data_IF_597075382274
#
_entry.id   IF_597075382274
#
_cell.length_a   1.000
_cell.length_b   1.000
_cell.length_c   1.000
_cell.angle_alpha   90.00
_cell.angle_beta   90.00
_cell.angle_gamma   90.00
#
_symmetry.space_group_name_H-M   'P 1'
#
loop_
_entity.id
_entity.type
_entity.pdbx_description
1 polymer ?
#
# COMPACT_ATOMS: atom_id res chain seq x y z
N UNK A 1 7.03 -22.32 -6.87
CA UNK A 1 7.22 -20.77 -7.58
C UNK A 1 6.83 -20.07 -6.51
N UNK A 2 7.55 -19.11 -5.95
CA UNK A 2 6.82 -17.73 -5.22
C UNK A 2 6.34 -16.82 -5.96
N UNK A 3 5.18 -17.10 -6.40
CA UNK A 3 4.37 -15.40 -6.95
C UNK A 3 4.55 -14.00 -5.35
N UNK A 4 5.11 -13.83 -5.03
CA UNK A 4 5.54 -12.86 -4.15
C UNK A 4 5.60 -11.61 -5.16
N UNK A 5 4.58 -10.93 -6.14
CA UNK A 5 4.81 -9.90 -7.04
C UNK A 5 4.38 -8.90 -6.17
N UNK A 6 5.22 -8.41 -4.80
CA UNK A 6 5.60 -7.62 -3.88
C UNK A 6 6.73 -6.32 -4.13
N UNK A 7 6.21 -5.09 -4.32
CA UNK A 7 7.34 -3.80 -4.26
C UNK A 7 7.61 -3.24 -3.22
N UNK A 8 8.33 -3.52 -2.59
CA UNK A 8 9.37 -2.65 -1.08
C UNK A 8 10.38 -1.56 -1.68
N UNK A 9 9.72 -0.67 -1.24
CA UNK A 9 10.56 0.46 -1.50
C UNK A 9 10.79 1.20 0.10
N UNK A 10 12.01 2.01 0.24
CA UNK A 10 12.14 2.38 1.78
C UNK A 10 12.86 3.91 1.38
N UNK A 11 11.91 4.37 2.01
CA UNK A 11 12.40 6.22 1.92
C UNK A 11 12.52 6.68 3.06
N UNK A 12 13.79 7.53 3.38
CA UNK A 12 14.07 8.51 4.61
C UNK A 12 13.28 9.93 4.33
N UNK A 13 12.69 10.07 5.08
CA UNK A 13 11.69 11.55 4.79
C UNK A 13 12.46 12.25 5.97
N UNK A 14 12.38 14.03 5.80
CA UNK A 14 12.62 14.64 6.85
C UNK A 14 11.54 15.23 7.37
N UNK A 15 11.81 15.37 8.74
CA UNK A 15 10.61 15.88 9.54
C UNK A 15 9.73 14.76 10.71
N UNK A 16 8.95 15.25 11.22
CA UNK A 16 8.60 14.63 12.18
C UNK A 16 7.37 13.39 11.91
N UNK A 17 7.11 11.91 12.23
CA UNK A 17 6.31 10.92 11.70
C UNK A 17 4.79 11.32 11.53
N UNK A 18 4.32 12.44 12.42
CA UNK A 18 3.18 12.96 12.55
C UNK A 18 2.85 13.46 10.77
N UNK A 19 3.49 14.74 10.51
CA UNK A 19 3.17 15.36 9.58
C UNK A 19 3.72 14.28 8.06
N UNK A 20 4.10 13.31 8.32
CA UNK A 20 3.97 12.38 7.11
C UNK A 20 3.45 11.35 6.89
N UNK A 21 2.23 11.17 8.50
CA UNK A 21 1.16 10.61 8.63
C UNK A 21 0.21 10.92 7.96
N UNK A 22 -0.12 12.29 7.98
CA UNK A 22 -1.23 13.04 7.33
C UNK A 22 -0.95 13.26 5.82
N UNK A 23 0.32 13.28 5.24
CA UNK A 23 0.28 13.24 3.44
C UNK A 23 0.06 11.42 3.30
N UNK A 24 0.01 10.46 4.28
CA UNK A 24 -0.96 9.30 3.72
C UNK A 24 -2.31 8.92 4.47
N UNK A 25 -2.74 9.45 4.93
CA UNK A 25 -3.78 9.35 5.54
C UNK A 25 -4.90 10.69 5.10
N UNK A 26 -4.33 11.63 4.42
CA UNK A 26 -5.32 12.16 3.53
C UNK A 26 -5.66 12.02 1.97
N UNK A 27 -6.49 11.69 1.48
CA UNK A 27 -7.03 11.18 0.30
C UNK A 27 -6.71 12.43 -0.72
N UNK A 28 -6.62 13.81 -0.44
CA UNK A 28 -5.93 15.14 -1.06
C UNK A 28 -4.70 14.63 -1.57
N UNK A 29 -3.78 14.76 -0.37
CA UNK A 29 -2.29 14.90 -0.30
C UNK A 29 -1.88 13.50 -0.96
N UNK A 30 -2.06 12.59 -0.96
CA UNK A 30 -1.49 11.27 -1.53
C UNK A 30 -2.04 11.33 -2.50
N UNK A 31 -3.06 11.46 -3.49
CA UNK A 31 -3.22 11.85 -4.52
C UNK A 31 -2.11 12.67 -5.52
N UNK A 32 -1.50 13.30 -4.69
CA UNK A 32 -0.68 14.78 -5.66
C UNK A 32 0.79 14.06 -5.72
N UNK A 33 1.17 13.04 -5.01
CA UNK A 33 2.05 12.60 -5.03
C UNK A 33 2.22 10.92 -5.31
N UNK A 34 1.44 9.99 -4.88
CA UNK A 34 1.10 8.54 -5.35
C UNK A 34 1.16 8.27 -6.90
N UNK A 35 -0.08 9.68 -7.23
CA UNK A 35 -0.40 9.46 -8.52
C UNK A 35 -1.81 9.71 -8.72
N UNK A 36 -2.17 10.36 -9.92
CA UNK A 36 -3.61 10.38 -10.88
C UNK A 36 -4.52 9.26 -9.98
N UNK A 37 -4.54 8.15 -10.15
CA UNK A 37 -5.06 7.04 -9.69
C UNK A 37 -5.26 7.03 -8.07
N UNK A 38 -4.42 7.08 -7.29
CA UNK A 38 -4.15 7.44 -5.65
C UNK A 38 -5.40 8.37 -5.42
N UNK A 39 -6.28 9.13 -6.15
CA UNK A 39 -8.13 9.20 -5.63
C UNK A 39 -8.90 8.12 -5.75
N UNK A 40 -8.32 7.03 -6.37
CA UNK A 40 -8.95 5.70 -5.86
C UNK A 40 -8.23 4.93 -4.86
N UNK A 41 -7.65 5.43 -4.21
CA UNK A 41 -6.80 4.30 -3.18
C UNK A 41 -8.12 3.89 -2.28
N UNK A 42 -8.40 2.76 -2.41
CA UNK A 42 -9.94 2.10 -1.79
C UNK A 42 -9.96 2.38 -0.45
N UNK A 43 -10.77 1.64 0.00
CA UNK A 43 -11.16 1.21 1.39
C UNK A 43 -9.47 1.26 2.23
N UNK A 44 -9.40 1.68 3.41
CA UNK A 44 -8.76 1.45 4.50
C UNK A 44 -8.66 -0.01 4.84
N UNK A 45 -7.95 -1.19 4.85
CA UNK A 45 -8.28 -2.12 5.32
C UNK A 45 -7.09 -2.22 6.66
N UNK A 46 -6.06 -1.12 6.98
CA UNK A 46 -5.96 -1.05 8.14
C UNK A 46 -5.11 0.22 8.64
N UNK A 47 -5.26 0.54 9.90
CA UNK A 47 -4.97 1.62 9.92
C UNK A 47 -4.71 2.00 12.33
N UNK A 48 -2.94 1.80 12.21
CA UNK A 48 -2.25 1.94 13.13
C UNK A 48 -2.00 3.33 13.73
N UNK A 49 -2.33 4.49 13.93
CA UNK A 49 -1.57 5.70 13.82
C UNK A 49 -0.53 5.71 14.60
N UNK A 50 0.54 6.32 14.62
CA UNK A 50 0.66 6.91 13.36
C UNK A 50 2.05 5.97 12.75
N UNK A 51 2.10 4.63 12.45
CA UNK A 51 2.97 4.18 12.54
C UNK A 51 3.01 3.11 10.99
N UNK A 52 1.38 2.67 10.46
CA UNK A 52 0.69 1.56 9.90
C UNK A 52 -0.31 2.17 8.97
N UNK A 53 -0.77 2.15 8.01
CA UNK A 53 -1.69 2.25 7.48
C UNK A 53 -1.41 1.69 5.92
N UNK A 54 -2.51 1.10 5.93
CA UNK A 54 -2.80 0.03 4.20
C UNK A 54 -4.39 0.48 3.46
N UNK A 55 -4.14 0.21 2.43
CA UNK A 55 -5.02 0.84 1.26
C UNK A 55 -5.23 -0.78 0.52
N UNK A 56 -6.50 -0.86 0.34
CA UNK A 56 -6.82 -1.91 -0.97
C UNK A 56 -6.88 -0.94 -2.17
N UNK A 57 -6.34 -1.69 -2.66
CA UNK A 57 -5.80 -0.63 -4.34
C UNK A 57 -6.44 -2.03 -5.53
N UNK A 58 -7.72 -1.76 -6.43
CA UNK A 58 -8.20 -2.82 -7.33
C UNK A 58 -7.73 -3.99 -6.46
N UNK A 59 -6.98 -5.37 -7.00
CA UNK A 59 -6.71 -7.11 -6.35
C UNK A 59 -5.19 -6.43 -5.70
N UNK A 60 -4.81 -5.56 -5.00
CA UNK A 60 -3.70 -5.30 -4.39
C UNK A 60 -3.91 -4.75 -3.13
N UNK A 61 -3.02 -4.95 -2.48
CA UNK A 61 -2.95 -3.83 -0.69
C UNK A 61 -1.89 -3.13 -1.47
N UNK A 62 -1.55 -2.03 -0.94
CA UNK A 62 -0.58 -0.56 -0.52
C UNK A 62 -0.37 -0.65 0.68
N UNK A 63 0.83 -1.24 1.83
CA UNK A 63 0.50 -0.67 3.12
C UNK A 63 2.28 0.50 2.97
N UNK A 64 1.64 1.38 4.21
CA UNK A 64 2.85 2.51 4.29
C UNK A 64 3.09 2.03 5.86
N UNK A 65 4.39 1.90 6.11
CA UNK A 65 4.64 1.30 7.30
C UNK A 65 5.89 2.88 8.03
N UNK A 66 5.75 3.71 9.09
CA UNK A 66 6.34 4.41 9.46
C UNK A 66 7.07 4.37 10.63
N UNK A 67 8.59 4.21 10.26
CA UNK A 67 9.35 4.14 11.66
C UNK A 67 10.38 5.55 11.92
N UNK A 68 10.00 5.79 13.26
CA UNK A 68 10.58 7.25 13.73
C UNK A 68 12.45 6.85 13.84
N UNK A 69 13.30 7.33 13.24
CA UNK A 69 14.02 7.79 12.97
C UNK A 69 14.99 9.07 13.23
N UNK A 70 14.94 9.23 14.56
CA UNK A 70 15.68 10.67 15.64
C UNK A 70 14.77 11.71 14.70
N UNK A 71 15.00 12.96 13.72
CA UNK A 71 14.18 13.94 13.26
C UNK A 71 13.50 13.70 11.80
N UNK A 72 13.97 12.33 11.31
CA UNK A 72 13.42 12.01 10.40
C UNK A 72 12.58 10.64 10.18
N UNK A 73 11.72 10.18 9.52
CA UNK A 73 10.97 9.19 9.55
C UNK A 73 11.43 8.35 8.18
N UNK A 74 11.38 6.76 8.43
CA UNK A 74 11.60 5.83 7.25
C UNK A 74 10.48 5.34 6.91
N UNK A 75 9.98 5.99 5.44
CA UNK A 75 8.34 5.40 4.50
C UNK A 75 8.90 4.37 4.05
N UNK A 76 8.44 3.24 4.42
CA UNK A 76 8.32 1.92 4.08
C UNK A 76 6.78 1.50 3.55
N UNK A 77 6.91 1.55 1.90
CA UNK A 77 6.24 1.51 0.99
C UNK A 77 6.26 -0.18 0.62
N UNK A 78 4.88 -1.07 0.73
CA UNK A 78 4.75 -2.00 -0.03
C UNK A 78 3.55 -2.12 -0.74
N UNK A 79 3.46 -2.53 -2.12
CA UNK A 79 2.97 -3.13 -3.14
C UNK A 79 2.74 -4.32 -2.71
N UNK A 80 1.86 -5.27 -2.75
CA UNK A 80 1.57 -6.29 -2.70
C UNK A 80 0.36 -6.34 -4.01
N UNK A 81 0.59 -7.39 -5.37
CA UNK A 81 -0.57 -7.58 -5.61
C UNK A 81 -1.37 -8.89 -5.11
N UNK A 82 -2.29 -9.50 -4.67
CA UNK A 82 -2.53 -10.38 -4.32
C UNK A 82 -2.88 -11.10 -5.58
N UNK A 83 -1.93 -12.49 -5.82
CA UNK A 83 -2.13 -13.21 -6.75
C UNK A 83 -3.26 -13.67 -6.88
N UNK A 84 -3.24 -13.34 -7.91
CA UNK A 84 -5.05 -13.80 -8.68
C UNK A 84 -4.70 -15.10 -8.60
N UNK A 85 -5.58 -15.92 -8.30
CA UNK A 85 -5.36 -17.40 -7.88
C UNK A 85 -6.20 -17.62 -9.18
N UNK A 86 -5.50 -18.02 -10.40
CA UNK A 86 -5.93 -18.39 -11.64
C UNK A 86 -6.92 -19.81 -11.33
N UNK A 87 -8.46 -19.90 -11.02
CA UNK A 87 -8.76 -20.89 -10.63
C UNK A 87 -9.08 -21.15 -12.18
N UNK A 88 -8.60 -22.62 -12.27
CA UNK A 88 -8.00 -23.13 -13.10
C UNK A 88 -8.45 -24.80 -12.72
N UNK A 89 -9.88 -25.03 -13.86
CA UNK A 89 -10.30 -25.63 -14.17
C UNK A 89 -11.50 -26.18 -13.31
N UNK A 90 -12.99 -26.26 -13.34
CA UNK A 90 -13.45 -26.99 -14.53
C UNK A 90 -14.48 -27.36 -15.72
N UNK A 91 -14.04 -26.66 -16.88
CA UNK A 91 -15.59 -26.87 -17.89
C UNK A 91 -15.18 -28.22 -18.33
N UNK A 92 -16.10 -29.02 -17.55
CA UNK A 92 -16.42 -30.45 -17.68
C UNK A 92 -17.60 -30.60 -19.24
N UNK A 93 -16.23 -30.84 -20.23
CA UNK A 93 -17.69 -31.20 -21.64
C UNK A 93 -18.20 -32.26 -20.59
N UNK A 94 -19.20 -32.52 -21.02
CA UNK A 94 -20.20 -33.74 -20.98
C UNK A 94 -20.87 -33.72 -22.68
N UNK A 95 -20.58 -34.60 -23.22
CA UNK A 95 -21.03 -35.14 -24.62
C UNK A 95 -22.53 -35.58 -24.15
#
# INVERSE_FOLDING_TARGET
MSDDDSVRIERVLPGPIDEVWEHLTDPAKIAGWLGNDAGDLGEVSRCEPPNVVAYRWGEGEVSFELVPRGENVVLVFTHRRHARVLACASRRMAA
#
